data_IF_171933342321
#
_entry.id   IF_171933342321
#
_cell.length_a   1.000
_cell.length_b   1.000
_cell.length_c   1.000
_cell.angle_alpha   90.00
_cell.angle_beta   90.00
_cell.angle_gamma   90.00
#
_symmetry.space_group_name_H-M   'P 1'
#
loop_
_entity.id
_entity.type
_entity.pdbx_description
1 polymer ?
#
# COMPACT_ATOMS: atom_id res chain seq x y z
N UNK A 1 -36.43 -42.98 -52.86
CA UNK A 1 -35.68 -44.23 -52.02
C UNK A 1 -33.78 -43.74 -52.32
N UNK A 2 -33.29 -42.60 -52.00
CA UNK A 2 -32.54 -42.38 -50.25
C UNK A 2 -32.49 -41.40 -50.06
N UNK A 3 -33.82 -40.66 -49.31
CA UNK A 3 -32.96 -38.69 -48.65
C UNK A 3 -31.49 -39.39 -47.79
N UNK A 4 -30.36 -38.14 -48.38
CA UNK A 4 -29.33 -38.32 -47.36
C UNK A 4 -29.14 -36.37 -47.41
N UNK A 5 -29.46 -36.50 -46.20
CA UNK A 5 -29.75 -35.32 -45.98
C UNK A 5 -28.31 -34.40 -44.84
N UNK A 6 -27.16 -34.40 -45.30
CA UNK A 6 -25.55 -34.14 -44.49
C UNK A 6 -26.17 -32.21 -43.96
N UNK A 7 -27.07 -32.59 -42.37
CA UNK A 7 -26.32 -31.44 -41.60
C UNK A 7 -25.21 -31.34 -41.45
N UNK A 8 -24.63 -30.14 -42.33
CA UNK A 8 -23.60 -29.70 -41.89
C UNK A 8 -23.65 -28.46 -40.53
N UNK A 9 -23.11 -29.61 -39.17
CA UNK A 9 -22.96 -28.95 -38.05
C UNK A 9 -22.37 -27.90 -38.15
N UNK A 10 -22.55 -26.24 -38.34
CA UNK A 10 -21.74 -25.44 -38.04
C UNK A 10 -21.49 -25.63 -36.22
N UNK A 11 -20.01 -26.16 -36.17
CA UNK A 11 -19.40 -25.83 -34.81
C UNK A 11 -19.50 -23.84 -34.74
N UNK A 12 -19.60 -23.66 -33.92
CA UNK A 12 -19.99 -22.19 -33.53
C UNK A 12 -19.08 -22.30 -31.89
N UNK A 13 -17.80 -22.34 -32.27
CA UNK A 13 -16.77 -21.99 -30.83
C UNK A 13 -17.25 -20.96 -30.34
N UNK A 14 -17.99 -21.29 -28.89
CA UNK A 14 -17.82 -20.16 -28.24
C UNK A 14 -16.74 -19.67 -28.14
N UNK A 15 -16.76 -18.19 -28.31
CA UNK A 15 -15.52 -17.13 -27.92
C UNK A 15 -15.93 -17.05 -26.23
N UNK A 16 -15.07 -17.77 -25.60
CA UNK A 16 -15.14 -17.51 -24.23
C UNK A 16 -14.28 -15.98 -24.28
N UNK A 17 -14.99 -14.83 -24.18
CA UNK A 17 -14.81 -13.76 -23.67
C UNK A 17 -14.05 -13.88 -22.40
N UNK A 18 -12.78 -14.36 -21.52
CA UNK A 18 -12.78 -13.82 -20.31
C UNK A 18 -12.72 -13.06 -19.92
N UNK A 19 -14.13 -12.46 -18.73
CA UNK A 19 -14.31 -11.89 -18.30
C UNK A 19 -13.22 -10.63 -17.72
N UNK A 20 -12.64 -9.95 -17.54
CA UNK A 20 -11.26 -9.33 -17.73
C UNK A 20 -10.30 -9.48 -16.25
N UNK A 21 -9.66 -9.68 -16.16
CA UNK A 21 -8.42 -9.30 -15.31
C UNK A 21 -8.62 -7.58 -15.27
N UNK A 22 -9.58 -7.10 -14.00
CA UNK A 22 -9.35 -6.13 -13.55
C UNK A 22 -8.41 -5.78 -12.79
N UNK A 23 -6.82 -4.99 -13.34
CA UNK A 23 -5.63 -4.43 -12.75
C UNK A 23 -6.01 -3.69 -12.04
N UNK A 24 -5.21 -4.70 -10.24
CA UNK A 24 -5.87 -4.25 -9.16
C UNK A 24 -4.64 -2.95 -8.93
N UNK A 25 -4.65 -1.87 -8.67
CA UNK A 25 -4.29 -0.98 -8.40
C UNK A 25 -4.43 0.03 -6.67
N UNK A 26 -3.29 0.88 -6.32
CA UNK A 26 -3.36 1.17 -5.12
C UNK A 26 -4.58 1.78 -4.36
N UNK A 27 -5.61 2.17 -5.27
CA UNK A 27 -6.86 2.12 -4.31
C UNK A 27 -7.62 0.99 -3.94
N UNK A 28 -7.35 -0.03 -4.52
CA UNK A 28 -7.79 -1.10 -4.23
C UNK A 28 -8.07 -2.15 -2.62
N UNK A 29 -6.74 -1.02 -1.94
CA UNK A 29 -6.19 -1.38 -0.81
C UNK A 29 -6.92 -0.56 0.43
N UNK A 30 -6.48 -0.86 1.97
CA UNK A 30 -7.14 -0.35 2.81
C UNK A 30 -5.96 -0.96 4.10
N UNK A 31 -5.40 0.44 4.54
CA UNK A 31 -4.83 0.50 5.87
C UNK A 31 -5.67 0.60 7.24
N UNK A 32 -5.52 0.87 8.27
CA UNK A 32 -6.05 1.51 9.60
C UNK A 32 -5.22 2.45 9.85
N UNK A 33 -5.53 3.81 9.78
CA UNK A 33 -4.70 4.68 10.50
C UNK A 33 -4.44 4.51 12.21
N UNK A 34 -3.24 5.20 12.80
CA UNK A 34 -2.77 4.73 14.14
C UNK A 34 -3.78 4.73 15.03
N UNK A 35 -5.04 5.55 14.90
CA UNK A 35 -5.87 5.19 15.80
C UNK A 35 -7.07 4.45 16.12
N UNK A 36 -7.37 3.58 14.89
CA UNK A 36 -7.18 2.31 14.69
C UNK A 36 -8.55 2.36 13.46
N UNK A 37 -9.07 3.45 12.92
CA UNK A 37 -9.93 4.12 11.81
C UNK A 37 -9.73 3.15 10.60
N UNK A 38 -10.56 3.06 9.51
CA UNK A 38 -10.19 2.51 8.00
C UNK A 38 -9.62 3.55 7.63
N UNK A 39 -8.70 3.19 6.83
CA UNK A 39 -7.66 4.13 5.90
C UNK A 39 -8.24 3.78 4.48
N UNK A 40 -9.16 3.60 3.77
CA UNK A 40 -9.28 3.21 2.18
C UNK A 40 -8.14 4.18 1.79
N UNK A 41 -7.37 3.34 0.71
CA UNK A 41 -6.58 4.32 0.14
C UNK A 41 -7.21 5.37 -1.04
N UNK A 42 -7.88 4.55 -1.28
CA UNK A 42 -9.03 5.31 -2.19
C UNK A 42 -9.52 6.73 -2.17
N UNK A 43 -9.04 7.25 -0.79
CA UNK A 43 -9.40 8.48 -0.59
C UNK A 43 -8.08 9.64 -1.26
N UNK A 44 -7.08 9.02 -1.17
CA UNK A 44 -6.02 9.65 -1.67
C UNK A 44 -6.06 9.71 -3.76
N UNK A 45 -7.39 9.50 -3.95
CA UNK A 45 -7.55 9.43 -5.54
C UNK A 45 -6.94 10.94 -5.90
N UNK A 46 -5.90 10.47 -6.71
CA UNK A 46 -5.94 11.89 -7.70
C UNK A 46 -4.81 12.78 -6.83
N UNK A 47 -4.02 12.60 -5.45
CA UNK A 47 -2.50 13.12 -5.03
C UNK A 47 -1.50 11.81 -5.77
N UNK A 48 -0.79 12.45 -5.61
CA UNK A 48 0.84 11.70 -5.27
C UNK A 48 1.07 11.39 -3.60
N UNK A 49 0.88 10.04 -3.46
CA UNK A 49 1.14 9.50 -2.15
C UNK A 49 2.52 9.24 -2.56
N UNK A 50 3.62 9.66 -1.39
CA UNK A 50 4.67 8.89 -0.57
C UNK A 50 4.29 7.99 0.63
N UNK A 51 4.44 6.53 0.60
CA UNK A 51 4.31 5.55 1.58
C UNK A 51 5.73 5.15 1.64
N UNK A 52 5.85 5.52 2.90
CA UNK A 52 7.23 5.16 3.84
C UNK A 52 7.03 4.03 5.12
N UNK A 53 7.56 2.92 4.94
CA UNK A 53 7.88 2.03 6.14
C UNK A 53 8.63 2.82 7.28
N UNK A 54 8.55 3.03 8.55
CA UNK A 54 8.74 3.74 9.43
C UNK A 54 9.28 3.23 11.25
N UNK A 55 10.09 3.47 11.59
CA UNK A 55 10.52 2.81 12.73
C UNK A 55 11.25 3.98 13.93
N UNK A 56 10.53 3.72 14.97
CA UNK A 56 10.91 4.90 16.35
C UNK A 56 12.67 5.09 16.18
N UNK A 57 12.80 3.27 16.67
CA UNK A 57 14.22 2.96 17.63
C UNK A 57 15.60 2.52 16.09
N UNK A 58 15.29 3.93 14.87
CA UNK A 58 15.74 3.16 13.70
C UNK A 58 17.22 4.19 13.53
N UNK A 59 18.24 3.97 13.13
CA UNK A 59 19.56 5.01 12.57
C UNK A 59 18.89 5.57 11.32
N UNK A 60 18.12 5.83 11.19
CA UNK A 60 17.50 6.26 10.43
C UNK A 60 16.11 7.27 10.82
N UNK A 61 16.07 7.14 12.21
CA UNK A 61 14.52 8.09 12.39
C UNK A 61 14.81 9.49 12.43
N UNK A 62 15.84 10.11 12.02
CA UNK A 62 16.20 11.56 12.19
C UNK A 62 15.56 11.70 10.79
N UNK A 63 15.29 10.87 9.85
CA UNK A 63 14.59 10.86 8.35
C UNK A 63 13.03 11.78 8.92
N UNK A 64 12.58 11.56 10.02
CA UNK A 64 11.19 12.00 9.81
C UNK A 64 11.38 13.40 9.85
N UNK A 65 11.97 14.46 9.83
CA UNK A 65 12.36 15.67 10.10
C UNK A 65 12.60 16.15 8.37
N UNK A 66 12.60 15.07 7.70
CA UNK A 66 13.22 15.56 6.24
C UNK A 66 11.55 15.28 5.96
N UNK A 67 11.03 14.09 6.26
CA UNK A 67 9.73 13.83 5.52
C UNK A 67 8.59 14.88 6.05
N UNK A 68 8.58 15.30 7.03
CA UNK A 68 8.30 16.54 7.77
C UNK A 68 7.96 17.99 6.98
N UNK A 69 9.13 18.08 6.56
CA UNK A 69 9.94 19.24 5.64
C UNK A 69 8.87 18.81 4.57
N UNK A 70 8.87 17.96 3.83
CA UNK A 70 8.51 17.23 2.22
C UNK A 70 6.82 17.80 2.29
N UNK A 71 6.28 17.04 3.23
CA UNK A 71 5.07 17.18 3.66
C UNK A 71 4.47 18.51 3.45
N UNK A 72 5.25 19.23 4.50
CA UNK A 72 4.47 20.65 5.27
C UNK A 72 4.85 21.43 3.36
N UNK A 73 5.99 21.35 2.84
CA UNK A 73 5.95 22.65 1.53
C UNK A 73 5.02 21.52 0.53
N UNK A 74 4.57 20.72 0.35
CA UNK A 74 3.39 20.09 -0.76
C UNK A 74 2.14 19.45 -0.76
N UNK A 75 1.83 19.08 0.72
CA UNK A 75 0.42 18.63 0.89
C UNK A 75 -0.54 19.64 0.40
N UNK A 76 -0.49 20.82 0.70
CA UNK A 76 -1.45 21.83 -0.16
C UNK A 76 -1.45 21.79 -1.60
N UNK A 77 -0.29 21.08 -1.91
CA UNK A 77 -0.37 20.56 -3.86
C UNK A 77 -1.24 19.41 -4.27
N UNK A 78 -1.34 18.76 -3.30
CA UNK A 78 -2.04 17.12 -3.40
C UNK A 78 -0.64 16.44 -2.99
N UNK A 79 0.62 16.48 -2.53
CA UNK A 79 1.44 15.02 -2.25
C UNK A 79 1.12 14.84 -0.58
N UNK A 80 1.35 13.65 -0.74
CA UNK A 80 1.12 12.96 0.51
C UNK A 80 2.60 12.43 1.34
N UNK A 81 2.29 12.66 2.33
CA UNK A 81 3.36 10.91 2.95
C UNK A 81 2.52 10.42 3.88
N UNK A 82 2.97 8.65 3.79
CA UNK A 82 2.01 7.91 4.69
C UNK A 82 2.97 7.33 5.36
N UNK A 83 3.00 7.70 6.68
CA UNK A 83 4.41 6.50 7.45
C UNK A 83 3.44 5.38 7.78
N UNK A 84 4.16 4.51 7.65
CA UNK A 84 3.66 3.30 8.19
C UNK A 84 4.31 2.13 8.85
N UNK A 85 4.30 2.35 10.29
CA UNK A 85 5.14 1.87 11.26
C UNK A 85 5.19 0.69 11.43
N UNK A 86 6.65 -0.56 11.14
CA UNK A 86 6.62 -1.71 11.25
C UNK A 86 8.22 -1.97 11.88
N UNK A 87 8.06 -3.35 12.65
CA UNK A 87 9.11 -4.05 13.88
C UNK A 87 9.39 -4.42 12.97
N UNK A 88 9.20 -5.32 11.38
CA UNK A 88 9.69 -6.01 10.78
C UNK A 88 11.79 -6.22 10.54
N UNK A 89 12.06 -5.01 10.62
CA UNK A 89 13.54 -4.35 10.66
C UNK A 89 14.37 -4.54 11.79
N UNK A 90 14.74 -5.60 12.43
CA UNK A 90 15.41 -5.79 13.82
C UNK A 90 14.37 -5.45 15.02
N UNK A 91 13.44 -5.62 15.25
CA UNK A 91 12.71 -4.75 16.16
C UNK A 91 12.51 -3.25 16.42
N UNK A 92 12.90 -2.51 15.71
CA UNK A 92 13.05 -1.18 15.73
C UNK A 92 11.96 -0.47 16.11
N UNK A 93 10.29 -0.94 16.35
CA UNK A 93 9.25 -0.41 16.64
C UNK A 93 8.33 -1.45 17.35
N UNK A 94 8.94 -1.22 18.67
CA UNK A 94 8.45 -1.99 19.43
C UNK A 94 7.30 -1.54 20.13
N UNK A 95 7.02 -0.14 20.11
CA UNK A 95 5.52 0.40 21.07
C UNK A 95 4.64 0.43 20.41
N UNK A 96 3.61 0.33 20.57
CA UNK A 96 2.10 0.29 20.69
C UNK A 96 1.85 1.29 19.97
N UNK A 97 0.54 1.65 19.36
CA UNK A 97 0.22 2.86 18.52
C UNK A 97 0.11 4.04 18.78
N UNK A 98 -0.28 4.40 20.26
CA UNK A 98 -0.33 5.57 21.38
C UNK A 98 1.01 6.03 21.50
N UNK A 99 2.17 5.30 21.79
CA UNK A 99 3.58 5.37 21.79
C UNK A 99 3.71 5.69 20.95
N UNK A 100 4.07 5.00 19.43
CA UNK A 100 4.39 5.37 18.18
C UNK A 100 3.69 6.69 18.09
N UNK A 101 2.41 7.08 18.28
CA UNK A 101 2.28 8.49 17.79
C UNK A 101 2.67 9.53 18.51
N UNK A 102 2.91 9.44 19.86
CA UNK A 102 3.43 10.68 20.77
C UNK A 102 4.87 10.54 20.44
N UNK A 103 5.49 9.67 20.09
CA UNK A 103 7.29 9.49 20.12
C UNK A 103 7.14 10.73 18.79
N UNK A 104 6.22 10.10 17.33
CA UNK A 104 6.61 11.01 16.30
C UNK A 104 6.21 12.47 16.08
N UNK A 105 4.87 12.63 16.93
CA UNK A 105 4.44 14.02 17.55
C UNK A 105 5.35 14.73 18.05
N UNK A 106 6.09 14.97 19.55
CA UNK A 106 6.73 15.00 20.83
C UNK A 106 8.41 15.13 19.85
N UNK A 107 8.76 14.23 19.01
CA UNK A 107 9.93 14.37 19.05
C UNK A 107 10.75 15.19 17.35
N UNK A 108 9.10 14.85 16.88
CA UNK A 108 9.72 15.27 15.20
C UNK A 108 8.65 16.47 14.95
N UNK A 109 7.44 16.52 15.79
CA UNK A 109 6.26 17.33 15.50
C UNK A 109 5.44 16.69 13.96
N UNK A 110 5.78 15.48 14.01
CA UNK A 110 4.67 14.83 12.77
C UNK A 110 3.53 15.24 12.78
N UNK A 111 2.85 15.80 11.54
CA UNK A 111 1.41 16.38 11.52
C UNK A 111 0.79 14.99 9.95
N UNK A 112 2.00 14.20 9.04
CA UNK A 112 1.39 13.35 8.22
C UNK A 112 1.31 12.13 8.81
N UNK A 113 -0.20 11.98 8.20
CA UNK A 113 -0.93 10.22 8.36
C UNK A 113 0.05 9.23 8.73
N UNK A 114 -0.07 8.33 9.96
CA UNK A 114 0.35 7.02 10.41
C UNK A 114 -0.89 6.45 10.31
N UNK A 115 -0.56 4.81 9.64
CA UNK A 115 -1.08 3.65 9.91
C UNK A 115 -0.97 3.26 11.74
N UNK A 116 -1.71 2.32 12.12
CA UNK A 116 -1.08 1.31 12.58
C UNK A 116 -0.17 0.74 11.72
N UNK A 117 0.67 -0.15 13.41
CA UNK A 117 1.56 -1.19 13.18
C UNK A 117 1.41 -2.00 11.86
N UNK A 118 2.12 -2.54 10.69
CA UNK A 118 1.64 -3.65 9.86
C UNK A 118 3.24 -3.92 9.90
N UNK A 119 3.07 -5.64 9.47
CA UNK A 119 3.92 -6.09 8.76
C UNK A 119 4.62 -5.75 7.23
N UNK A 120 5.67 -5.30 6.78
CA UNK A 120 5.68 -4.75 5.48
C UNK A 120 6.49 -5.79 4.42
N UNK A 121 7.35 -7.35 5.07
CA UNK A 121 7.87 -8.01 4.64
C UNK A 121 7.47 -9.10 4.92
N UNK A 122 8.26 -10.13 4.16
CA UNK A 122 7.71 -11.46 4.53
C UNK A 122 6.13 -12.09 4.49
N UNK A 123 5.91 -12.78 4.48
CA UNK A 123 4.76 -14.19 4.39
C UNK A 123 3.55 -12.96 4.93
N UNK A 124 3.79 -12.68 5.99
CA UNK A 124 2.69 -11.95 6.41
C UNK A 124 2.27 -10.30 6.23
N UNK A 125 3.57 -10.03 5.42
CA UNK A 125 3.00 -8.83 4.77
C UNK A 125 1.85 -8.45 3.92
N UNK A 126 1.28 -7.07 4.79
CA UNK A 126 0.25 -6.36 3.94
C UNK A 126 0.19 -6.19 2.86
N UNK A 127 -1.08 -6.69 2.25
CA UNK A 127 -1.35 -6.92 0.47
C UNK A 127 -1.08 -5.84 0.08
N UNK A 128 -1.46 -4.62 0.15
CA UNK A 128 -0.60 -3.83 -0.02
C UNK A 128 0.83 -3.68 -0.68
N UNK A 129 1.95 -4.06 0.40
CA UNK A 129 3.48 -4.60 -0.06
C UNK A 129 3.35 -5.52 -1.26
N UNK A 130 2.81 -6.53 -0.69
CA UNK A 130 2.70 -7.63 -1.71
C UNK A 130 2.70 -7.06 -3.07
N UNK A 131 1.25 -6.34 -3.25
CA UNK A 131 0.89 -6.14 -4.77
C UNK A 131 2.16 -5.18 -5.13
N UNK A 132 2.35 -3.94 -4.41
CA UNK A 132 3.03 -3.32 -4.62
C UNK A 132 4.73 -3.69 -5.23
N UNK A 133 5.15 -5.05 -4.48
CA UNK A 133 6.19 -5.36 -5.17
C UNK A 133 5.92 -5.99 -6.52
N UNK A 134 4.98 -6.86 -6.44
CA UNK A 134 4.39 -7.48 -7.73
C UNK A 134 4.64 -6.68 -8.87
N UNK A 135 3.98 -5.39 -8.58
CA UNK A 135 3.68 -4.52 -9.84
C UNK A 135 4.76 -3.86 -10.39
N UNK A 136 5.49 -3.20 -8.95
CA UNK A 136 6.85 -2.44 -9.57
C UNK A 136 8.23 -3.02 -9.29
N UNK A 137 8.09 -4.43 -8.88
CA UNK A 137 9.31 -4.94 -9.00
C UNK A 137 9.99 -4.33 -7.71
N UNK A 138 11.50 -5.33 -7.81
CA UNK A 138 12.32 -5.53 -7.04
C UNK A 138 12.31 -3.90 -5.95
N UNK A 139 12.56 -2.83 -6.56
CA UNK A 139 12.55 -1.74 -5.41
C UNK A 139 11.61 -1.20 -5.06
N UNK A 140 10.71 -1.78 -5.49
CA UNK A 140 9.29 -1.55 -4.45
C UNK A 140 9.24 -2.40 -2.74
N UNK A 141 9.75 -3.40 -2.81
CA UNK A 141 10.04 -3.97 -1.70
C UNK A 141 10.62 -3.36 -0.35
N UNK A 142 10.03 -3.04 0.71
CA UNK A 142 10.43 -2.33 1.92
C UNK A 142 11.91 -3.52 2.29
N UNK A 143 13.26 -2.92 2.53
CA UNK A 143 14.11 -3.29 2.61
C UNK A 143 15.28 -2.34 3.53
N UNK A 144 16.25 -2.90 4.67
CA UNK A 144 17.64 -2.06 5.12
C UNK A 144 18.00 -1.57 4.18
#
# INVERSE_FOLDING_TARGET
MRCILVILASVLSAMTVNAGEQSKNAYDFSFKTISGEPLPFSEFRGKLVMVVNTASECGFTGQYKNLQTVWSRYRDKGFVVLGVPSNDFGNQEPGEEAQIKSFCEVNFDVDFPLTSKVHVTGDDAHPFYRWASDEMGFLAKPRW
#
